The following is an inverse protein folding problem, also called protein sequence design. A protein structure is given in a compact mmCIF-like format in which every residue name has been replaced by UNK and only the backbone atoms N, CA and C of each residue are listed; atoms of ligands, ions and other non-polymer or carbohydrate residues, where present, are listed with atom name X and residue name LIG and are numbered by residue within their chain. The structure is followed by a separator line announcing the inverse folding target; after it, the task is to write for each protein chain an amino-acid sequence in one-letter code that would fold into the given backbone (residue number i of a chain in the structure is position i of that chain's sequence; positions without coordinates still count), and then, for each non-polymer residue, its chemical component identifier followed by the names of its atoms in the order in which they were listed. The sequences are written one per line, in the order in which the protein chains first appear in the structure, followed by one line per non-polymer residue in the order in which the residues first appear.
data_IF_316470650364
#
_entry.id   IF_316470650364
#
_cell.length_a   1.000
_cell.length_b   1.000
_cell.length_c   1.000
_cell.angle_alpha   90.00
_cell.angle_beta   90.00
_cell.angle_gamma   90.00
#
_symmetry.space_group_name_H-M   'P 1'
#
loop_
_entity.id
_entity.type
_entity.pdbx_description
1 polymer ?
#
# COMPACT_ATOMS: atom_id res chain seq x y z
N UNK A 1 -18.02 -71.75 -55.35
CA UNK A 1 -17.84 -70.42 -55.92
C UNK A 1 -17.14 -69.84 -54.61
N UNK A 2 -17.65 -69.08 -53.99
CA UNK A 2 -17.34 -68.36 -52.84
C UNK A 2 -16.15 -68.70 -52.08
N UNK A 3 -15.95 -70.25 -51.38
CA UNK A 3 -14.48 -70.67 -50.95
C UNK A 3 -13.65 -70.89 -51.71
N UNK A 4 -14.08 -70.92 -53.12
CA UNK A 4 -12.42 -70.89 -54.01
C UNK A 4 -11.87 -69.59 -54.19
N UNK A 5 -12.92 -68.38 -54.35
CA UNK A 5 -12.69 -67.09 -54.52
C UNK A 5 -11.98 -66.32 -53.76
N UNK A 6 -11.79 -66.85 -52.44
CA UNK A 6 -11.89 -66.72 -50.70
C UNK A 6 -9.88 -67.30 -50.88
N UNK A 7 -9.72 -68.55 -51.27
CA UNK A 7 -8.79 -69.13 -51.32
C UNK A 7 -7.30 -68.38 -52.13
N UNK A 8 -8.42 -67.84 -53.80
CA UNK A 8 -7.62 -67.21 -54.43
C UNK A 8 -6.60 -66.13 -53.91
N UNK A 9 -8.17 -65.24 -53.39
CA UNK A 9 -7.90 -64.19 -52.88
C UNK A 9 -6.45 -64.17 -51.89
N UNK A 10 -6.68 -65.17 -50.89
CA UNK A 10 -5.39 -65.00 -50.05
C UNK A 10 -4.08 -65.18 -51.08
N UNK A 11 -4.24 -66.25 -51.51
CA UNK A 11 -3.01 -66.38 -52.28
C UNK A 11 -2.21 -65.24 -52.92
N UNK A 12 -3.09 -64.27 -53.64
CA UNK A 12 -2.78 -63.62 -54.25
C UNK A 12 -2.23 -62.45 -53.27
N UNK A 13 -2.76 -62.21 -52.04
CA UNK A 13 -2.43 -60.73 -51.02
C UNK A 13 -1.01 -61.68 -50.75
N UNK A 14 -1.04 -63.01 -50.45
CA UNK A 14 0.85 -63.67 -50.33
C UNK A 14 1.68 -63.77 -50.91
N UNK A 15 1.32 -63.83 -52.48
CA UNK A 15 2.32 -64.42 -53.46
C UNK A 15 2.40 -63.10 -54.70
N UNK A 16 1.57 -62.33 -54.21
CA UNK A 16 1.97 -61.30 -55.57
C UNK A 16 1.88 -59.91 -54.96
N UNK A 17 3.26 -59.53 -55.05
CA UNK A 17 3.00 -57.88 -54.13
C UNK A 17 2.22 -56.98 -55.14
N UNK A 18 2.36 -56.48 -56.22
CA UNK A 18 1.92 -55.74 -56.74
C UNK A 18 -0.01 -55.60 -56.31
N UNK A 19 -0.42 -56.83 -56.32
CA UNK A 19 -2.06 -57.25 -56.07
C UNK A 19 -1.90 -56.33 -54.48
N UNK A 20 -0.69 -56.81 -53.86
CA UNK A 20 -0.88 -56.48 -52.66
C UNK A 20 -1.14 -55.08 -51.89
N UNK A 21 -0.34 -54.40 -53.01
CA UNK A 21 -0.03 -53.04 -52.97
C UNK A 21 -1.67 -52.57 -53.80
N UNK A 22 -1.93 -53.16 -54.40
CA UNK A 22 -3.41 -52.22 -55.02
C UNK A 22 -4.34 -52.46 -54.23
N UNK A 23 -4.48 -53.69 -53.11
CA UNK A 23 -5.38 -53.88 -52.18
C UNK A 23 -5.30 -52.82 -51.33
N UNK A 24 -4.43 -52.49 -50.93
CA UNK A 24 -3.68 -51.50 -49.62
C UNK A 24 -3.92 -50.16 -50.11
N UNK A 25 -3.81 -49.69 -51.31
CA UNK A 25 -4.41 -48.52 -51.95
C UNK A 25 -5.59 -48.45 -51.67
N UNK A 26 -6.17 -49.47 -52.52
CA UNK A 26 -7.93 -49.19 -52.18
C UNK A 26 -8.89 -49.24 -51.15
N UNK A 27 -8.23 -50.17 -50.48
CA UNK A 27 -8.28 -50.05 -48.49
C UNK A 27 -7.54 -49.00 -47.44
N UNK A 28 -7.01 -47.84 -48.28
CA UNK A 28 -6.48 -46.77 -47.65
C UNK A 28 -5.47 -46.89 -46.72
N UNK A 29 -5.47 -47.56 -46.90
CA UNK A 29 -3.99 -48.77 -45.55
C UNK A 29 -2.65 -47.47 -45.89
N UNK A 30 -2.54 -46.94 -46.75
CA UNK A 30 -1.25 -46.34 -47.22
C UNK A 30 -1.48 -44.81 -46.55
N UNK A 31 -2.53 -44.31 -46.53
CA UNK A 31 -3.39 -42.74 -46.32
C UNK A 31 -3.29 -43.07 -44.72
N UNK A 32 -3.49 -44.48 -43.93
CA UNK A 32 -3.74 -44.48 -42.56
C UNK A 32 -2.51 -44.75 -42.06
N UNK A 33 -1.36 -45.41 -42.84
CA UNK A 33 0.02 -45.48 -42.50
C UNK A 33 0.49 -44.03 -42.36
N UNK A 34 -0.11 -43.10 -43.28
CA UNK A 34 0.87 -41.44 -43.07
C UNK A 34 0.45 -41.31 -42.04
N UNK A 35 -1.11 -40.75 -42.05
CA UNK A 35 -1.51 -40.55 -40.79
C UNK A 35 -1.20 -40.82 -39.61
N UNK A 36 -0.97 -42.06 -39.31
CA UNK A 36 -0.29 -42.77 -37.96
C UNK A 36 1.18 -42.34 -37.95
N UNK A 37 1.99 -41.96 -39.30
CA UNK A 37 3.43 -41.69 -38.38
C UNK A 37 3.49 -39.93 -38.03
N UNK A 38 2.33 -38.97 -38.71
CA UNK A 38 2.28 -37.59 -38.60
C UNK A 38 1.56 -37.57 -37.24
N UNK A 39 0.82 -38.21 -36.67
CA UNK A 39 0.71 -38.31 -35.35
C UNK A 39 1.37 -38.73 -34.30
N UNK A 40 2.16 -39.72 -34.47
CA UNK A 40 3.98 -40.19 -34.00
C UNK A 40 4.32 -39.14 -33.63
N UNK A 41 4.90 -38.22 -34.88
CA UNK A 41 6.08 -37.32 -34.70
C UNK A 41 5.30 -36.09 -34.16
N UNK A 42 4.07 -35.72 -34.03
CA UNK A 42 2.96 -34.65 -33.28
C UNK A 42 3.42 -34.98 -31.47
N UNK A 43 2.97 -36.43 -31.39
CA UNK A 43 3.22 -36.63 -30.24
C UNK A 43 4.34 -36.39 -29.23
N UNK A 44 5.90 -36.84 -30.37
CA UNK A 44 6.82 -36.67 -29.72
C UNK A 44 7.29 -35.21 -29.66
N UNK A 45 6.87 -34.50 -30.97
CA UNK A 45 7.06 -32.94 -30.74
C UNK A 45 6.13 -32.24 -29.13
N UNK A 46 5.16 -32.76 -28.91
CA UNK A 46 4.61 -32.02 -27.99
C UNK A 46 5.24 -33.08 -26.31
N UNK A 47 5.82 -34.03 -26.75
CA UNK A 47 6.46 -34.56 -25.49
C UNK A 47 7.55 -33.34 -24.87
N UNK A 48 8.00 -33.04 -25.72
CA UNK A 48 9.53 -32.61 -26.04
C UNK A 48 8.71 -30.74 -25.68
N UNK A 49 7.74 -30.66 -25.64
CA UNK A 49 7.38 -29.33 -25.22
C UNK A 49 7.09 -29.37 -23.98
N UNK A 50 6.04 -30.14 -23.44
CA UNK A 50 5.58 -30.84 -22.10
C UNK A 50 6.99 -30.47 -21.16
N UNK A 51 7.90 -31.93 -21.19
CA UNK A 51 8.97 -31.62 -21.19
C UNK A 51 9.76 -29.86 -20.41
N UNK A 52 9.73 -29.00 -21.79
CA UNK A 52 10.70 -28.01 -21.70
C UNK A 52 9.58 -27.21 -20.57
N UNK A 53 8.49 -27.23 -20.77
CA UNK A 53 7.52 -25.84 -19.83
C UNK A 53 7.25 -26.88 -18.62
N UNK A 54 7.33 -28.20 -18.44
CA UNK A 54 7.57 -28.58 -16.96
C UNK A 54 8.94 -27.99 -16.20
N UNK A 55 10.19 -27.82 -17.06
CA UNK A 55 11.33 -27.36 -16.99
C UNK A 55 11.20 -25.71 -16.15
N UNK A 56 10.47 -25.20 -16.93
CA UNK A 56 9.92 -23.42 -16.58
C UNK A 56 8.79 -23.35 -15.81
N UNK A 57 8.07 -24.36 -15.40
CA UNK A 57 7.38 -23.73 -14.31
C UNK A 57 8.67 -24.55 -12.84
N UNK A 58 9.18 -25.02 -13.08
CA UNK A 58 9.95 -25.60 -11.90
C UNK A 58 10.77 -24.44 -11.66
N UNK A 59 11.56 -24.09 -12.41
CA UNK A 59 12.09 -22.33 -12.36
C UNK A 59 11.43 -21.33 -11.93
N UNK A 60 10.17 -21.17 -12.46
CA UNK A 60 9.51 -19.85 -12.14
C UNK A 60 8.62 -20.37 -10.27
N UNK A 61 8.68 -21.81 -10.21
CA UNK A 61 8.33 -21.88 -9.06
C UNK A 61 9.38 -21.99 -7.62
N UNK A 62 10.93 -21.89 -7.62
CA UNK A 62 11.84 -21.21 -7.35
C UNK A 62 11.88 -20.00 -7.18
N UNK A 63 11.91 -19.11 -8.33
CA UNK A 63 11.90 -17.70 -8.27
C UNK A 63 10.65 -17.02 -7.58
N UNK A 64 9.21 -17.36 -7.52
CA UNK A 64 8.13 -16.99 -6.32
C UNK A 64 8.42 -17.61 -5.00
N UNK A 65 9.23 -18.30 -4.57
CA UNK A 65 9.07 -18.95 -3.43
C UNK A 65 10.65 -17.79 -2.84
N UNK A 66 11.38 -17.24 -3.52
CA UNK A 66 12.65 -16.41 -3.21
C UNK A 66 11.67 -15.28 -3.01
N UNK A 67 10.96 -14.42 -4.25
CA UNK A 67 10.47 -13.19 -3.83
C UNK A 67 9.15 -13.36 -2.75
N UNK A 68 8.67 -14.47 -2.55
CA UNK A 68 7.80 -14.23 -1.88
C UNK A 68 8.60 -14.51 0.13
N UNK A 69 9.56 -15.04 -0.25
CA UNK A 69 11.18 -14.36 1.23
C UNK A 69 11.34 -13.33 1.16
N UNK A 70 11.46 -12.62 0.04
CA UNK A 70 12.06 -11.40 -0.08
C UNK A 70 10.81 -10.12 0.69
N UNK A 71 9.73 -10.12 -0.03
CA UNK A 71 8.55 -9.40 0.07
C UNK A 71 8.43 -9.79 1.87
N UNK A 72 7.58 -10.85 3.12
CA UNK A 72 8.43 -11.21 4.09
C UNK A 72 9.05 -10.67 5.08
N UNK A 73 10.45 -10.43 3.97
CA UNK A 73 11.56 -9.49 5.11
C UNK A 73 11.31 -7.90 4.71
N UNK A 74 10.71 -7.67 3.42
CA UNK A 74 9.89 -6.33 3.21
C UNK A 74 8.85 -5.93 4.58
N UNK A 75 7.93 -6.81 4.41
CA UNK A 75 6.97 -6.25 5.17
C UNK A 75 7.67 -6.39 6.80
N UNK A 76 8.17 -6.79 7.31
CA UNK A 76 8.89 -6.53 8.75
C UNK A 76 9.91 -5.72 8.71
N UNK A 77 10.65 -5.43 7.65
CA UNK A 77 11.05 -3.77 7.66
C UNK A 77 10.24 -2.24 7.79
N UNK A 78 9.28 -2.68 6.98
CA UNK A 78 8.32 -1.28 6.78
C UNK A 78 7.41 -1.81 8.42
N UNK A 79 7.06 -2.59 9.10
CA UNK A 79 6.48 -2.43 10.33
C UNK A 79 7.24 -2.01 11.51
N UNK A 80 8.62 -2.33 11.38
CA UNK A 80 9.92 -1.50 11.94
C UNK A 80 9.63 -0.18 12.18
N UNK A 81 9.65 0.06 10.86
CA UNK A 81 9.91 1.40 10.53
C UNK A 81 8.01 2.02 10.59
N UNK A 82 7.52 1.68 10.79
CA UNK A 82 6.10 2.46 11.10
C UNK A 82 6.10 2.55 12.89
N UNK A 83 6.48 1.28 13.54
CA UNK A 83 6.48 1.45 15.06
C UNK A 83 7.54 2.84 15.48
N UNK A 84 8.80 2.70 14.58
CA UNK A 84 9.61 3.90 15.01
C UNK A 84 9.31 5.52 14.85
N UNK A 85 8.35 5.49 13.52
CA UNK A 85 7.60 6.50 13.49
C UNK A 85 6.36 6.93 14.07
N UNK A 86 5.55 5.97 14.68
CA UNK A 86 4.71 5.78 15.83
C UNK A 86 5.13 6.77 16.68
N UNK A 87 6.35 6.01 17.62
CA UNK A 87 7.25 6.83 18.65
C UNK A 87 7.43 7.82 18.91
N UNK A 88 8.08 8.18 17.30
CA UNK A 88 8.32 9.67 16.99
C UNK A 88 7.53 10.14 17.21
N UNK A 89 6.76 10.18 16.48
CA UNK A 89 4.93 11.28 16.85
C UNK A 89 4.37 11.21 18.45
N UNK A 90 4.37 10.23 18.96
CA UNK A 90 3.73 10.51 20.51
C UNK A 90 4.84 11.29 21.02
N UNK A 91 6.35 11.16 21.27
CA UNK A 91 7.35 11.83 21.52
C UNK A 91 7.39 13.29 21.15
N UNK A 92 6.96 13.96 20.04
CA UNK A 92 6.82 15.29 19.53
C UNK A 92 5.62 15.99 19.99
N UNK A 93 4.24 15.10 20.50
CA UNK A 93 3.15 15.63 21.03
C UNK A 93 3.15 16.00 22.29
N UNK A 94 4.05 15.06 23.47
CA UNK A 94 4.43 15.25 24.37
C UNK A 94 5.66 16.29 24.58
N UNK A 95 6.60 16.35 24.09
CA UNK A 95 7.31 18.10 23.99
C UNK A 95 6.45 18.73 23.57
N UNK A 96 5.56 19.16 22.67
CA UNK A 96 4.76 20.00 22.54
C UNK A 96 3.95 20.48 23.73
N UNK A 97 3.33 19.67 24.30
CA UNK A 97 2.79 19.93 25.42
C UNK A 97 3.48 20.30 26.40
N UNK A 98 4.20 19.87 26.81
CA UNK A 98 5.36 20.46 28.11
C UNK A 98 6.00 21.65 27.70
N UNK A 99 5.97 21.59 26.81
CA UNK A 99 6.90 23.69 26.16
C UNK A 99 5.62 24.11 26.23
N UNK A 100 4.60 23.61 25.85
CA UNK A 100 3.15 24.61 26.25
C UNK A 100 2.69 25.20 27.37
N UNK A 101 2.89 23.77 27.90
CA UNK A 101 2.36 24.02 29.65
C UNK A 101 3.57 24.96 30.30
N UNK A 102 4.74 24.83 30.24
CA UNK A 102 6.01 25.37 30.69
C UNK A 102 5.55 27.45 30.13
N UNK A 103 5.61 27.48 28.84
CA UNK A 103 5.15 28.87 28.36
C UNK A 103 4.00 29.58 29.21
N UNK A 104 2.85 28.62 29.30
CA UNK A 104 1.20 29.32 29.85
C UNK A 104 1.48 29.77 31.26
N UNK A 105 2.20 29.03 31.80
CA UNK A 105 2.72 28.90 33.40
C UNK A 105 3.53 29.86 33.37
N UNK A 106 4.52 30.90 32.75
CA UNK A 106 5.49 31.54 32.91
C UNK A 106 4.27 32.93 32.78
N UNK A 107 3.03 33.02 32.13
CA UNK A 107 2.14 33.89 31.58
C UNK A 107 1.04 33.73 32.68
N UNK A 108 1.08 33.09 33.73
CA UNK A 108 0.08 33.00 34.84
C UNK A 108 -1.20 32.02 34.74
N UNK A 109 -0.82 31.23 33.73
CA UNK A 109 -2.36 30.64 33.22
C UNK A 109 -1.80 29.10 33.59
N UNK A 110 -2.92 28.32 34.26
CA UNK A 110 -2.65 27.31 34.91
C UNK A 110 -3.37 25.95 34.09
N UNK A 111 -3.20 26.10 32.68
CA UNK A 111 -4.14 25.36 31.85
C UNK A 111 -3.04 24.27 31.60
N UNK A 112 -3.43 22.76 31.46
CA UNK A 112 -2.77 21.61 31.14
C UNK A 112 -3.47 21.08 30.10
N UNK A 113 -2.10 20.91 29.33
CA UNK A 113 -2.75 20.20 28.11
C UNK A 113 -2.28 18.77 27.42
N UNK A 114 -3.29 18.44 26.63
CA UNK A 114 -2.84 16.50 26.03
C UNK A 114 -3.72 16.52 24.44
N UNK A 115 -3.01 15.48 23.97
CA UNK A 115 -4.28 15.07 22.87
C UNK A 115 -5.27 14.89 23.47
N UNK A 116 -6.18 15.55 22.31
CA UNK A 116 -8.02 15.73 22.45
C UNK A 116 -8.44 15.25 20.75
N UNK A 117 -9.23 13.72 20.95
CA UNK A 117 -10.36 13.66 20.05
C UNK A 117 -11.75 14.05 20.12
N UNK A 118 -11.94 14.65 19.08
CA UNK A 118 -13.30 15.20 19.62
C UNK A 118 -14.60 14.31 18.27
N UNK A 119 -14.28 13.91 16.99
CA UNK A 119 -14.83 12.62 16.56
C UNK A 119 -13.74 12.25 15.78
N UNK A 120 -14.10 10.94 14.85
CA UNK A 120 -13.68 10.46 13.72
C UNK A 120 -12.27 11.55 12.62
N UNK A 121 -12.86 12.58 12.61
CA UNK A 121 -12.28 13.52 11.96
C UNK A 121 -11.38 14.84 12.64
N UNK A 122 -11.74 15.03 14.19
CA UNK A 122 -11.31 16.27 14.66
C UNK A 122 -10.31 15.76 16.27
N UNK A 123 -9.10 15.55 15.99
CA UNK A 123 -8.15 15.03 16.98
C UNK A 123 -7.20 16.02 16.80
N UNK A 124 -7.00 16.68 18.28
CA UNK A 124 -5.72 17.79 18.51
C UNK A 124 -4.81 17.58 19.20
N UNK A 125 -3.51 17.48 18.50
CA UNK A 125 -2.33 17.22 19.68
C UNK A 125 -2.29 17.91 20.65
N UNK A 126 -2.46 19.24 20.58
CA UNK A 126 -2.79 19.81 21.95
C UNK A 126 -4.38 20.59 22.48
N UNK A 127 -4.62 19.98 23.27
CA UNK A 127 -6.11 20.45 23.74
C UNK A 127 -6.22 20.72 25.70
N UNK A 128 -6.56 22.09 26.13
CA UNK A 128 -6.59 22.40 27.43
C UNK A 128 -7.31 23.49 27.55
N UNK A 129 -8.00 23.54 29.11
CA UNK A 129 -8.67 24.50 29.36
C UNK A 129 -8.62 24.78 30.83
N UNK A 130 -9.27 26.18 31.42
CA UNK A 130 -9.29 26.68 32.44
C UNK A 130 -10.72 26.87 33.11
N UNK A 131 -11.48 26.83 31.94
CA UNK A 131 -12.58 27.45 31.75
C UNK A 131 -12.42 28.75 31.52
N UNK A 132 -11.20 29.80 31.48
CA UNK A 132 -11.09 31.02 31.04
C UNK A 132 -10.83 30.89 29.91
N UNK A 133 -9.87 30.08 29.51
CA UNK A 133 -8.82 30.17 28.41
C UNK A 133 -8.78 28.83 27.17
N UNK A 134 -8.97 28.83 26.77
CA UNK A 134 -8.75 27.40 25.83
C UNK A 134 -7.88 27.91 24.58
N UNK A 135 -6.66 26.26 24.90
CA UNK A 135 -5.58 26.73 24.09
C UNK A 135 -5.73 24.89 23.42
N UNK A 136 -5.82 25.45 21.96
CA UNK A 136 -5.77 24.34 20.62
C UNK A 136 -5.08 24.35 19.56
N UNK A 137 -4.49 23.11 19.44
CA UNK A 137 -3.70 23.14 18.11
C UNK A 137 -3.00 21.65 17.80
N UNK A 138 -1.77 22.04 17.26
CA UNK A 138 -1.21 20.46 16.27
C UNK A 138 0.18 20.75 16.53
N UNK A 139 0.86 19.43 17.32
CA UNK A 139 2.46 19.49 16.91
C UNK A 139 2.86 18.87 15.80
N UNK A 140 3.62 19.68 14.44
CA UNK A 140 4.60 19.64 13.37
C UNK A 140 6.18 19.66 13.24
N UNK A 141 6.68 17.90 12.45
CA UNK A 141 7.99 18.85 12.42
C UNK A 141 8.24 19.71 11.31
N UNK A 142 7.40 20.22 10.62
CA UNK A 142 7.70 21.67 10.19
C UNK A 142 6.68 21.93 9.55
N UNK A 143 6.45 23.51 9.80
CA UNK A 143 5.33 24.42 9.87
C UNK A 143 5.78 25.17 8.51
N UNK A 144 4.73 25.80 7.14
CA UNK A 144 4.44 26.32 6.41
C UNK A 144 3.12 27.27 6.41
N UNK A 145 2.72 28.14 5.80
CA UNK A 145 1.47 29.27 5.58
C UNK A 145 0.48 28.46 5.40
N UNK A 146 0.53 27.24 4.47
CA UNK A 146 -0.70 26.23 4.68
C UNK A 146 -0.78 25.07 5.90
N UNK A 147 0.15 25.35 6.65
CA UNK A 147 -0.37 24.10 7.86
C UNK A 147 -0.91 25.40 8.66
N UNK A 148 -0.77 26.70 8.73
CA UNK A 148 -0.91 27.72 9.63
C UNK A 148 -2.52 28.50 9.44
N UNK A 149 -2.39 28.21 8.33
CA UNK A 149 -4.13 28.35 7.52
C UNK A 149 -4.62 26.99 8.05
N UNK A 150 -4.92 25.65 7.61
CA UNK A 150 -5.36 24.73 8.12
C UNK A 150 -5.64 24.66 9.36
N UNK A 151 -4.85 24.99 10.00
CA UNK A 151 -5.24 24.83 11.73
C UNK A 151 -5.76 26.38 12.17
N UNK A 152 -5.56 26.59 11.91
CA UNK A 152 -6.68 28.05 11.87
C UNK A 152 -8.59 27.85 11.43
N UNK A 153 -8.43 27.27 10.09
CA UNK A 153 -9.57 26.82 9.78
C UNK A 153 -10.52 25.54 10.22
N UNK A 154 -9.40 25.15 11.02
CA UNK A 154 -10.02 23.49 11.36
C UNK A 154 -10.46 23.89 12.68
N UNK A 155 -9.53 24.58 13.73
CA UNK A 155 -9.88 25.53 15.24
C UNK A 155 -11.42 25.78 14.63
N UNK A 156 -11.48 26.99 14.04
CA UNK A 156 -12.97 27.52 13.89
C UNK A 156 -13.80 26.83 13.57
N UNK A 157 -13.73 25.95 12.91
CA UNK A 157 -14.85 25.01 12.31
C UNK A 157 -15.15 24.37 13.99
N UNK A 158 -14.08 23.79 14.42
CA UNK A 158 -13.96 23.49 15.83
C UNK A 158 -14.87 23.92 16.62
N UNK A 159 -14.80 25.37 16.78
CA UNK A 159 -15.20 26.22 17.58
C UNK A 159 -16.95 26.43 17.39
N UNK A 160 -17.27 25.96 16.39
CA UNK A 160 -18.72 26.29 15.95
C UNK A 160 -19.43 25.27 15.98
N UNK A 161 -18.51 24.15 15.73
CA UNK A 161 -18.87 22.61 16.13
C UNK A 161 -19.22 22.03 17.79
N UNK A 162 -18.62 22.77 18.24
CA UNK A 162 -18.85 22.34 20.05
C UNK A 162 -18.48 23.28 21.24
N UNK A 163 -19.07 24.64 21.33
CA UNK A 163 -18.69 25.84 21.47
C UNK A 163 -18.52 25.46 22.68
N UNK A 164 -19.37 24.39 23.31
CA UNK A 164 -18.55 24.03 24.75
C UNK A 164 -17.95 23.56 24.91
N UNK A 165 -16.98 23.34 24.66
CA UNK A 165 -15.18 22.82 24.36
C UNK A 165 -14.59 23.97 24.76
N UNK A 166 -15.11 24.73 24.15
CA UNK A 166 -14.12 25.88 23.85
C UNK A 166 -14.20 27.54 25.05
N UNK A 167 -14.71 27.18 25.85
CA UNK A 167 -15.00 27.86 26.72
C UNK A 167 -13.51 29.00 26.99
N UNK A 168 -14.16 30.51 26.90
CA UNK A 168 -13.35 31.52 27.15
C UNK A 168 -12.84 32.04 26.10
N UNK A 169 -11.74 32.75 26.20
CA UNK A 169 -10.42 33.37 25.15
C UNK A 169 -10.01 31.70 24.39
N UNK A 170 -10.37 31.31 22.96
CA UNK A 170 -9.51 30.24 21.94
C UNK A 170 -8.21 30.63 21.54
N UNK A 171 -7.18 30.32 22.26
CA UNK A 171 -5.39 30.30 21.99
C UNK A 171 -5.48 29.08 21.03
N UNK A 172 -5.60 29.56 19.52
CA UNK A 172 -4.68 28.59 18.62
C UNK A 172 -3.61 28.31 18.32
N UNK A 173 -2.80 27.47 18.81
CA UNK A 173 -1.08 26.74 18.60
C UNK A 173 -0.65 25.88 17.75
N UNK A 174 0.43 26.23 17.17
CA UNK A 174 1.19 25.34 16.40
C UNK A 174 2.21 25.51 16.77
N UNK A 175 2.75 23.99 17.53
CA UNK A 175 4.26 23.44 17.70
C UNK A 175 4.94 22.93 16.77
N UNK A 176 6.68 23.17 16.22
CA UNK A 176 7.02 22.43 15.46
C UNK A 176 8.50 22.25 15.68
N UNK A 177 8.84 21.87 15.12
CA UNK A 177 10.71 22.04 15.06
C UNK A 177 11.46 22.75 14.18
N UNK A 178 11.15 23.24 13.10
CA UNK A 178 11.02 23.87 12.15
C UNK A 178 10.36 25.08 11.27
N UNK A 179 10.23 26.07 11.10
CA UNK A 179 8.88 27.06 10.92
C UNK A 179 10.03 27.71 9.35
N UNK A 180 9.15 27.85 8.71
CA UNK A 180 9.58 28.35 7.54
C UNK A 180 8.79 29.68 7.65
N UNK A 181 9.80 31.17 6.89
CA UNK A 181 9.76 32.61 7.18
C UNK A 181 8.50 32.81 6.75
N UNK A 182 7.69 31.86 6.14
CA UNK A 182 6.24 33.08 5.50
C UNK A 182 5.03 32.11 6.58
N UNK A 183 5.92 31.39 7.20
CA UNK A 183 4.44 30.84 8.38
C UNK A 183 4.30 31.43 9.85
N UNK A 184 5.28 32.39 9.78
CA UNK A 184 5.71 33.32 10.93
C UNK A 184 4.70 34.18 10.66
N UNK A 185 4.64 35.02 9.41
CA UNK A 185 3.93 36.13 8.77
C UNK A 185 2.60 35.24 9.10
N UNK A 186 2.14 34.51 8.64
CA UNK A 186 0.78 33.95 8.73
C UNK A 186 0.55 33.75 9.57
N UNK A 187 0.93 33.07 10.59
CA UNK A 187 0.57 32.69 11.76
C UNK A 187 -0.05 34.19 12.65
N UNK A 188 0.80 35.11 12.81
CA UNK A 188 0.69 36.84 13.36
C UNK A 188 -0.44 37.14 12.67
N UNK A 189 -0.73 36.97 11.30
CA UNK A 189 -1.75 36.91 10.30
C UNK A 189 -3.37 36.53 10.95
N UNK A 190 -3.39 35.40 11.48
CA UNK A 190 -4.49 34.84 11.84
C UNK A 190 -4.54 34.30 13.19
N UNK A 191 -3.62 35.10 13.97
CA UNK A 191 -3.51 34.92 15.32
C UNK A 191 -3.32 33.46 15.89
N UNK A 192 -2.46 33.23 15.26
CA UNK A 192 -1.67 31.46 15.38
C UNK A 192 -0.56 31.93 16.26
N UNK A 193 -0.66 31.33 17.54
CA UNK A 193 0.62 31.56 18.87
C UNK A 193 1.42 30.42 17.91
N UNK A 194 2.39 30.04 17.36
CA UNK A 194 3.38 29.69 16.47
C UNK A 194 4.88 29.59 17.43
N UNK A 195 4.96 28.33 17.92
CA UNK A 195 6.39 27.77 18.74
C UNK A 195 7.05 26.87 17.51
N UNK A 196 8.62 27.48 17.68
CA UNK A 196 9.82 26.86 16.99
C UNK A 196 10.54 26.15 17.84
N UNK A 197 10.43 24.69 18.55
CA UNK A 197 10.91 24.09 19.72
C UNK A 197 10.70 24.92 20.49
N UNK A 198 11.62 25.48 21.15
CA UNK A 198 10.92 26.78 22.72
C UNK A 198 11.16 27.72 22.57
N UNK A 199 10.89 28.27 21.25
CA UNK A 199 11.27 29.41 20.87
C UNK A 199 9.62 30.02 20.06
N UNK A 200 8.90 31.15 20.94
CA UNK A 200 7.75 31.93 20.27
C UNK A 200 8.13 32.71 19.12
N UNK A 201 7.62 32.44 18.45
CA UNK A 201 7.94 32.93 16.62
C UNK A 201 7.17 33.97 16.06
N UNK A 202 5.48 33.36 16.95
CA UNK A 202 4.66 34.69 17.25
C UNK A 202 3.72 34.27 18.23
N UNK A 203 3.30 35.33 18.69
CA UNK A 203 2.65 35.33 20.24
C UNK A 203 1.35 35.33 20.43
N UNK A 204 0.98 34.13 21.28
CA UNK A 204 -0.80 34.18 21.57
C UNK A 204 -1.23 35.61 21.92
N UNK A 205 -2.79 35.53 20.86
CA UNK A 205 -3.94 36.47 21.34
C UNK A 205 -4.44 35.81 22.42
N UNK A 206 -4.11 36.66 23.82
CA UNK A 206 -4.98 36.21 25.17
C UNK A 206 -5.71 37.19 25.46
#
# INVERSE_FOLDING_TARGET
MAAQLKRELFRLLKEDEEFRYAMMALLGLEDLRGSMREVRDSVVELRRSVEELRKTVEEHTKQIIELRRETEGLDERVSRVEGLLERLAVSEEEEANDVIMHLLRQRGLAVETAPAVFDEKHEFDIYGTDGRVTVVGEAKVRAGPSTVRRLAERVEGAVERWPEKFPGTVVKVLYCLRASPGAVEEAERLGVWLIESMKERAQPRL
#
